data_IF_679979468433
#
_entry.id   IF_679979468433
#
_cell.length_a   1.000
_cell.length_b   1.000
_cell.length_c   1.000
_cell.angle_alpha   90.00
_cell.angle_beta   90.00
_cell.angle_gamma   90.00
#
_symmetry.space_group_name_H-M   'P 1'
#
loop_
_entity.id
_entity.type
_entity.pdbx_description
1 polymer ?
#
# COMPACT_ATOMS: atom_id res chain seq x y z
N UNK A 1 -7.76 33.46 -12.61
CA UNK A 1 -7.41 32.54 -12.02
C UNK A 1 -6.57 31.44 -11.39
N UNK A 2 -5.51 31.23 -10.70
CA UNK A 2 -4.99 30.54 -10.29
C UNK A 2 -4.79 29.08 -10.36
N UNK A 3 -4.54 28.52 -10.95
CA UNK A 3 -5.01 26.79 -10.58
C UNK A 3 -4.28 26.75 -10.08
N UNK A 4 -4.56 26.13 -8.74
CA UNK A 4 -3.22 25.72 -7.49
C UNK A 4 -3.32 23.86 -7.70
N UNK A 5 -2.54 23.55 -7.74
CA UNK A 5 -2.33 22.06 -7.50
C UNK A 5 -2.88 21.60 -6.93
N UNK A 6 -3.63 20.88 -6.35
CA UNK A 6 -4.53 20.08 -5.39
C UNK A 6 -4.37 18.51 -5.45
N UNK A 7 -4.13 18.08 -3.87
CA UNK A 7 -3.84 16.99 -3.14
C UNK A 7 -5.21 16.54 -2.92
N UNK A 8 -5.92 14.86 -3.39
CA UNK A 8 -6.99 14.62 -2.41
C UNK A 8 -6.79 14.14 -1.44
N UNK A 9 -7.10 14.14 -0.21
CA UNK A 9 -6.86 13.21 0.90
C UNK A 9 -7.04 12.19 0.91
N UNK A 10 -6.37 11.30 1.29
CA UNK A 10 -6.39 10.19 2.14
C UNK A 10 -7.97 9.42 2.22
N UNK A 11 -8.51 8.28 1.56
CA UNK A 11 -9.89 7.82 1.92
C UNK A 11 -9.96 6.29 2.27
N UNK A 12 -10.96 6.11 3.22
CA UNK A 12 -11.16 4.31 3.43
C UNK A 12 -12.34 4.26 2.70
N UNK A 13 -12.07 2.92 2.04
CA UNK A 13 -12.91 2.21 1.33
C UNK A 13 -13.65 1.05 2.35
N UNK A 14 -14.70 0.98 3.04
CA UNK A 14 -14.87 0.14 4.07
C UNK A 14 -15.36 -1.13 3.37
N UNK A 15 -14.77 -2.33 4.06
CA UNK A 15 -15.26 -3.51 3.61
C UNK A 15 -15.11 -3.98 2.41
N UNK A 16 -14.43 -3.62 1.54
CA UNK A 16 -14.20 -3.67 -0.27
C UNK A 16 -13.73 -5.30 -0.53
N UNK A 17 -12.83 -5.74 0.78
CA UNK A 17 -12.82 -7.20 0.59
C UNK A 17 -13.35 -7.99 1.61
N UNK A 18 -13.74 -9.37 1.18
CA UNK A 18 -14.31 -10.27 2.70
C UNK A 18 -13.18 -11.03 3.04
N UNK A 19 -13.56 -11.26 4.33
CA UNK A 19 -12.90 -12.11 5.39
C UNK A 19 -12.45 -13.33 4.25
N UNK A 20 -13.07 -13.92 3.46
CA UNK A 20 -12.33 -15.06 2.64
C UNK A 20 -11.15 -14.31 1.47
N UNK A 21 -11.49 -14.01 1.19
CA UNK A 21 -10.35 -13.03 -0.05
C UNK A 21 -9.41 -12.43 1.32
N UNK A 22 -9.54 -11.78 2.08
CA UNK A 22 -8.03 -11.59 3.40
C UNK A 22 -6.90 -12.96 3.95
N UNK A 23 -7.79 -14.03 3.71
CA UNK A 23 -7.37 -15.22 4.51
C UNK A 23 -6.80 -15.73 3.13
N UNK A 24 -7.25 -15.65 2.02
CA UNK A 24 -6.95 -15.82 0.90
C UNK A 24 -5.42 -15.67 0.51
N UNK A 25 -5.33 -14.17 0.45
CA UNK A 25 -4.08 -13.26 0.47
C UNK A 25 -3.22 -13.88 1.01
N UNK A 26 -3.66 -13.76 2.57
CA UNK A 26 -2.24 -14.10 3.51
C UNK A 26 -1.77 -15.81 3.51
N UNK A 27 -2.94 -16.66 2.96
CA UNK A 27 -2.29 -17.91 2.73
C UNK A 27 -1.61 -18.38 1.51
N UNK A 28 -1.77 -17.50 0.65
CA UNK A 28 -0.35 -17.49 -0.75
C UNK A 28 0.49 -16.70 -0.33
N UNK A 29 0.74 -15.66 0.97
CA UNK A 29 1.90 -14.75 0.87
C UNK A 29 2.38 -15.67 1.76
N UNK A 30 1.90 -16.85 3.10
CA UNK A 30 2.72 -16.90 4.04
C UNK A 30 3.94 -17.83 3.83
N UNK A 31 3.96 -18.70 2.81
CA UNK A 31 5.23 -19.61 2.38
C UNK A 31 6.20 -19.03 1.81
N UNK A 32 5.89 -17.80 1.41
CA UNK A 32 6.86 -17.23 0.63
C UNK A 32 7.26 -15.48 1.02
N UNK A 33 7.12 -15.53 2.50
CA UNK A 33 7.72 -14.21 3.25
C UNK A 33 9.17 -14.24 3.28
N UNK A 34 9.91 -13.14 3.08
CA UNK A 34 11.23 -13.06 3.23
C UNK A 34 11.54 -11.55 4.35
N UNK A 35 12.48 -10.99 4.64
CA UNK A 35 13.00 -9.66 5.26
C UNK A 35 12.72 -8.76 4.22
N UNK A 36 11.51 -7.58 4.64
CA UNK A 36 11.67 -6.88 3.47
C UNK A 36 12.83 -5.62 3.45
N UNK A 37 12.89 -5.67 1.92
CA UNK A 37 14.33 -4.54 1.74
C UNK A 37 13.39 -2.97 1.60
N UNK A 38 14.81 -2.14 1.02
CA UNK A 38 14.62 -0.85 0.74
C UNK A 38 15.08 -0.50 -1.13
N UNK A 39 14.31 0.34 -1.24
CA UNK A 39 14.66 0.92 -2.68
C UNK A 39 14.77 -0.12 -3.87
N UNK A 40 13.66 -0.92 -3.86
CA UNK A 40 13.34 -1.94 -4.84
C UNK A 40 14.18 -3.15 -4.59
N UNK A 41 14.77 -3.76 -3.27
CA UNK A 41 15.18 -4.94 -3.12
C UNK A 41 16.71 -4.32 -3.17
N UNK A 42 17.20 -3.41 -2.75
CA UNK A 42 18.90 -3.09 -3.29
C UNK A 42 19.22 -3.10 -1.58
N UNK A 43 18.69 -3.18 -0.34
CA UNK A 43 19.51 -2.98 1.04
C UNK A 43 18.45 -3.53 1.69
N UNK A 44 18.95 -3.87 2.78
CA UNK A 44 18.10 -3.57 4.29
C UNK A 44 18.42 -3.33 5.37
N UNK A 45 17.43 -2.20 5.83
CA UNK A 45 17.76 -1.30 7.31
C UNK A 45 16.30 -1.68 8.09
N UNK A 46 16.66 -2.64 9.04
CA UNK A 46 15.70 -2.86 10.30
C UNK A 46 15.32 -1.32 11.09
N UNK A 47 15.98 -0.46 10.85
CA UNK A 47 16.00 0.64 11.68
C UNK A 47 14.83 1.47 10.54
N UNK A 48 14.98 1.17 9.90
CA UNK A 48 13.66 2.21 8.26
C UNK A 48 12.37 1.40 8.36
N UNK A 49 13.15 -0.02 8.22
CA UNK A 49 11.75 -0.80 7.61
C UNK A 49 11.68 -1.96 8.52
N UNK A 50 10.92 -2.77 9.08
CA UNK A 50 11.28 -3.91 9.89
C UNK A 50 9.40 -4.75 9.29
N UNK A 51 9.99 -5.33 8.75
CA UNK A 51 8.32 -6.04 8.01
C UNK A 51 9.15 -7.36 7.24
N UNK A 52 8.33 -8.37 7.04
CA UNK A 52 7.94 -9.58 6.24
C UNK A 52 7.54 -9.15 5.15
N UNK A 53 8.18 -9.36 3.51
CA UNK A 53 7.59 -8.88 2.49
C UNK A 53 7.16 -10.42 1.86
N UNK A 54 6.01 -10.49 0.98
CA UNK A 54 5.74 -11.34 0.08
C UNK A 54 4.89 -11.06 -1.51
N UNK A 55 5.62 -11.44 -2.46
CA UNK A 55 4.98 -10.87 -4.11
C UNK A 55 3.87 -11.87 -4.44
N UNK A 56 2.76 -11.61 -5.02
CA UNK A 56 1.57 -12.12 -5.51
C UNK A 56 1.26 -11.45 -6.91
N UNK A 57 1.39 -11.85 -7.96
CA UNK A 57 1.25 -11.89 -9.22
C UNK A 57 0.02 -11.86 -9.84
N UNK A 58 -0.68 -11.41 -11.02
CA UNK A 58 -2.02 -11.82 -11.67
C UNK A 58 -2.13 -12.78 -12.36
N UNK A 59 -1.26 -13.61 -12.04
CA UNK A 59 -1.79 -15.13 -12.58
C UNK A 59 -2.40 -15.90 -11.85
N UNK A 60 -2.89 -15.42 -10.59
CA UNK A 60 -4.16 -16.06 -9.77
C UNK A 60 -4.87 -15.41 -10.20
N UNK A 61 -6.13 -15.96 -10.77
CA UNK A 61 -7.53 -15.27 -11.15
C UNK A 61 -7.51 -14.57 -9.48
N UNK A 62 -8.06 -15.02 -8.95
CA UNK A 62 -8.36 -14.71 -7.35
C UNK A 62 -8.11 -13.64 -7.26
N UNK A 63 -6.55 -13.27 -6.82
CA UNK A 63 -5.72 -12.14 -6.79
C UNK A 63 -5.94 -10.97 -7.80
N UNK A 64 -6.53 -11.77 -9.06
CA UNK A 64 -6.41 -10.83 -10.12
C UNK A 64 -7.81 -9.80 -10.36
N UNK A 65 -8.99 -10.68 -9.46
CA UNK A 65 -10.47 -10.23 -9.60
C UNK A 65 -10.51 -8.79 -7.93
N UNK A 66 -9.52 -9.21 -6.96
CA UNK A 66 -9.61 -8.24 -5.83
C UNK A 66 -8.71 -7.29 -6.39
N UNK A 67 -7.77 -7.29 -7.17
CA UNK A 67 -7.17 -5.92 -7.63
C UNK A 67 -8.30 -5.01 -8.68
N UNK A 68 -8.95 -5.66 -9.27
CA UNK A 68 -9.89 -5.00 -10.37
C UNK A 68 -10.93 -4.38 -9.77
N UNK A 69 -11.07 -5.31 -8.03
CA UNK A 69 -12.32 -3.93 -7.23
C UNK A 69 -11.66 -2.58 -6.96
N UNK A 70 -9.71 -2.97 -6.40
CA UNK A 70 -9.64 -1.95 -6.26
C UNK A 70 -9.60 -0.92 -7.21
N UNK A 71 -9.14 -1.13 -8.25
CA UNK A 71 -9.04 -0.64 -9.85
C UNK A 71 -10.25 0.56 -10.45
N UNK A 72 -10.96 0.01 -9.92
CA UNK A 72 -12.76 0.21 -10.18
C UNK A 72 -12.93 1.79 -9.65
N UNK A 73 -11.86 2.30 -8.54
CA UNK A 73 -12.31 3.29 -7.74
C UNK A 73 -10.96 4.69 -7.52
N UNK A 74 -10.34 4.27 -8.98
CA UNK A 74 -9.64 4.98 -9.95
C UNK A 74 -9.60 5.35 -11.46
N UNK A 75 -10.93 4.90 -11.71
CA UNK A 75 -11.60 4.52 -13.10
C UNK A 75 -10.15 3.66 -14.45
N UNK A 76 -9.56 2.41 -13.50
CA UNK A 76 -8.46 2.32 -14.56
C UNK A 76 -9.54 0.37 -14.59
N UNK A 77 -9.36 -0.12 -15.54
CA UNK A 77 -10.09 -1.49 -16.11
C UNK A 77 -9.12 -2.55 -16.50
N UNK A 78 -7.35 -1.96 -16.14
CA UNK A 78 -6.44 -3.09 -16.70
C UNK A 78 -5.04 -2.99 -15.96
N UNK A 79 -5.29 -3.97 -14.95
CA UNK A 79 -4.10 -4.74 -14.14
C UNK A 79 -2.73 -4.60 -14.06
N UNK A 80 -2.28 -4.28 -15.87
CA UNK A 80 -0.88 -3.98 -16.28
C UNK A 80 -0.54 -2.84 -15.95
N UNK A 81 -1.49 -1.59 -15.63
CA UNK A 81 -0.98 -0.11 -14.74
C UNK A 81 -0.24 -0.78 -13.94
N UNK A 82 -0.22 -1.86 -12.78
CA UNK A 82 0.03 -2.19 -11.07
C UNK A 82 1.27 -3.35 -10.92
N UNK A 83 1.75 -3.07 -10.39
CA UNK A 83 3.03 -3.72 -9.54
C UNK A 83 1.91 -4.71 -9.19
N UNK A 84 2.99 -6.09 -8.56
CA UNK A 84 2.34 -7.53 -8.03
C UNK A 84 2.08 -6.63 -7.08
N UNK A 85 1.06 -7.92 -6.31
CA UNK A 85 0.88 -7.44 -4.79
C UNK A 85 1.85 -7.67 -4.05
N UNK A 86 2.47 -6.40 -3.29
CA UNK A 86 3.09 -6.54 -2.16
C UNK A 86 2.83 -7.07 -0.64
N UNK A 87 2.55 -8.21 -0.43
CA UNK A 87 1.95 -8.82 1.16
C UNK A 87 2.64 -8.19 2.20
N UNK A 88 2.22 -7.58 3.12
CA UNK A 88 3.33 -7.32 4.24
C UNK A 88 2.52 -8.15 5.72
N UNK A 89 3.78 -8.31 6.41
CA UNK A 89 3.46 -9.06 7.70
C UNK A 89 4.78 -8.44 8.57
N UNK A 90 3.88 -7.47 9.66
CA UNK A 90 4.98 -7.34 11.25
C UNK A 90 4.23 -7.54 12.14
N UNK A 91 5.37 -8.11 12.99
CA UNK A 91 5.36 -8.56 14.20
C UNK A 91 5.45 -7.36 15.59
N UNK A 92 5.51 -7.41 16.48
CA UNK A 92 5.86 -6.39 17.42
C UNK A 92 6.93 -5.45 17.35
N UNK A 93 7.19 -4.46 17.17
CA UNK A 93 8.08 -3.28 16.70
C UNK A 93 8.53 -3.52 15.64
N UNK A 94 7.54 -3.87 14.53
CA UNK A 94 7.47 -3.71 13.08
C UNK A 94 7.06 -2.50 12.70
N UNK A 95 7.57 -1.68 11.76
CA UNK A 95 7.20 -0.32 11.23
C UNK A 95 8.11 -0.11 10.14
N UNK A 96 7.23 0.67 9.56
CA UNK A 96 8.10 1.94 8.46
C UNK A 96 8.07 3.02 8.75
N UNK A 97 9.67 3.99 8.61
CA UNK A 97 9.64 4.90 8.67
C UNK A 97 9.10 5.99 7.78
N UNK A 98 9.14 7.61 7.58
CA UNK A 98 8.20 8.21 6.89
C UNK A 98 8.83 8.59 5.48
N UNK A 99 8.09 7.92 4.66
CA UNK A 99 8.75 7.57 2.98
C UNK A 99 7.45 8.23 1.86
N UNK A 100 7.54 8.59 0.77
CA UNK A 100 6.95 8.53 -0.57
C UNK A 100 7.00 7.64 -1.27
N UNK A 101 5.89 6.84 -1.77
CA UNK A 101 5.95 5.77 -2.78
C UNK A 101 6.13 5.72 -4.19
N UNK A 102 6.04 7.36 -4.59
CA UNK A 102 6.21 7.68 -5.51
C UNK A 102 8.06 8.39 -5.58
N UNK A 103 8.62 8.31 -6.54
CA UNK A 103 10.01 8.33 -6.88
C UNK A 103 10.47 9.51 -7.60
N UNK A 104 11.31 10.19 -7.52
CA UNK A 104 11.28 11.62 -8.34
C UNK A 104 12.06 10.59 -9.62
N UNK A 105 13.06 10.04 -9.51
CA UNK A 105 13.77 9.50 -10.40
C UNK A 105 12.80 8.81 -11.86
N UNK A 106 11.57 8.52 -11.43
CA UNK A 106 11.12 7.36 -12.02
C UNK A 106 9.90 8.28 -13.48
N UNK A 107 10.15 7.31 -14.29
CA UNK A 107 9.62 8.40 -15.69
C UNK A 107 8.17 7.66 -15.43
N UNK A 108 7.85 6.40 -14.73
CA UNK A 108 6.36 5.92 -14.97
C UNK A 108 6.47 5.91 -13.39
N UNK A 109 5.60 7.09 -12.75
CA UNK A 109 6.02 7.35 -11.16
C UNK A 109 4.22 6.52 -10.91
N UNK A 110 4.38 6.09 -9.65
CA UNK A 110 3.36 5.35 -8.69
C UNK A 110 2.37 6.39 -8.71
N UNK A 111 1.00 6.38 -9.00
CA UNK A 111 -0.10 7.41 -8.97
C UNK A 111 -0.75 7.21 -8.02
N UNK A 112 -1.42 5.97 -7.70
CA UNK A 112 -2.08 5.66 -6.69
C UNK A 112 -1.70 4.65 -5.70
N UNK A 113 -1.80 4.54 -4.40
CA UNK A 113 -1.91 3.63 -3.41
C UNK A 113 -2.79 2.87 -2.89
N UNK A 114 -3.32 1.34 -2.77
CA UNK A 114 -4.18 1.30 -2.21
C UNK A 114 -3.21 0.49 -1.12
N UNK A 115 -4.01 0.62 0.79
CA UNK A 115 -3.08 -0.48 1.28
C UNK A 115 -4.68 -1.45 1.80
N UNK A 116 -4.35 -2.31 1.61
CA UNK A 116 -5.55 -3.69 2.16
C UNK A 116 -5.41 -3.72 3.29
N UNK A 117 -6.03 -3.93 4.34
CA UNK A 117 -6.12 -4.23 5.29
C UNK A 117 -6.47 -6.41 5.29
N UNK A 118 -5.60 -6.76 6.18
CA UNK A 118 -5.83 -8.04 5.81
C UNK A 118 -6.54 -8.80 7.09
N UNK A 119 -6.22 -8.55 8.21
CA UNK A 119 -6.37 -8.69 9.30
C UNK A 119 -6.82 -7.76 10.69
N UNK A 120 -7.53 -7.88 11.56
CA UNK A 120 -7.41 -7.24 12.54
C UNK A 120 -6.88 -7.50 14.05
N UNK A 121 -7.38 -6.66 15.15
CA UNK A 121 -7.12 -6.90 16.62
C UNK A 121 -5.62 -7.22 17.22
N UNK A 122 -4.71 -6.19 16.07
CA UNK A 122 -3.46 -6.01 17.17
C UNK A 122 -3.39 -4.69 17.36
N UNK A 123 -2.36 -4.02 18.19
CA UNK A 123 -2.21 -2.73 18.74
C UNK A 123 -1.32 -2.07 18.24
N UNK A 124 -1.32 -0.30 17.94
CA UNK A 124 -0.82 0.35 16.91
C UNK A 124 -0.93 0.22 15.61
N UNK A 125 0.28 0.04 14.69
CA UNK A 125 0.85 -0.01 13.82
C UNK A 125 -0.63 0.92 12.84
N UNK A 126 -0.78 2.43 13.29
CA UNK A 126 -1.56 2.64 11.99
C UNK A 126 -0.88 3.20 10.87
N UNK A 127 -1.27 3.64 10.15
CA UNK A 127 -0.75 4.21 8.53
C UNK A 127 -1.18 6.06 8.89
N UNK A 128 -0.14 6.18 9.18
CA UNK A 128 0.19 7.71 9.44
C UNK A 128 0.52 8.85 8.11
N UNK A 129 -0.02 9.79 8.18
CA UNK A 129 0.35 11.03 7.06
C UNK A 129 0.44 12.36 7.79
N UNK A 130 1.98 12.79 8.75
CA UNK A 130 2.52 13.52 9.06
C UNK A 130 1.79 15.20 9.10
N UNK A 131 2.02 15.21 7.71
CA UNK A 131 1.68 16.58 7.21
C UNK A 131 0.48 16.78 7.11
N UNK A 132 -0.70 15.72 6.52
CA UNK A 132 -1.66 15.52 6.97
C UNK A 132 -2.74 15.94 8.29
N UNK A 133 -1.91 15.49 9.20
CA UNK A 133 -2.13 15.06 11.26
C UNK A 133 -2.98 14.17 10.85
N UNK A 134 -3.54 12.62 9.74
CA UNK A 134 -3.96 12.12 10.15
C UNK A 134 -3.42 10.64 10.01
N UNK A 135 -4.30 9.89 10.67
CA UNK A 135 -4.03 8.42 11.56
C UNK A 135 -5.25 7.56 10.89
N UNK A 136 -5.08 6.10 10.85
CA UNK A 136 -5.45 5.53 9.81
C UNK A 136 -5.32 4.20 10.41
N UNK A 137 -6.53 3.90 11.23
CA UNK A 137 -6.57 2.49 11.88
C UNK A 137 -7.35 1.51 10.98
N UNK A 138 -7.06 1.02 10.35
CA UNK A 138 -8.30 0.17 9.30
C UNK A 138 -8.63 -1.53 9.77
N UNK A 139 -9.34 -1.86 9.81
CA UNK A 139 -10.39 -2.89 10.06
C UNK A 139 -9.91 -4.15 9.18
N UNK A 140 -10.31 -5.49 9.25
CA UNK A 140 -9.91 -5.98 8.10
C UNK A 140 -11.08 -6.27 6.91
N UNK A 141 -10.34 -6.29 5.68
CA UNK A 141 -11.49 -5.71 4.45
C UNK A 141 -11.22 -4.44 3.90
N UNK A 142 -11.07 -3.36 4.83
CA UNK A 142 -10.71 -2.11 4.77
C UNK A 142 -9.83 -1.87 3.39
N UNK A 143 -10.12 -0.66 2.76
CA UNK A 143 -8.56 -0.05 1.81
C UNK A 143 -8.57 0.84 1.91
N UNK A 144 -7.47 1.83 2.60
CA UNK A 144 -6.77 3.42 2.63
C UNK A 144 -6.63 3.19 0.94
N UNK A 145 -6.89 3.95 0.27
CA UNK A 145 -6.46 4.68 -0.95
C UNK A 145 -6.34 6.21 -1.11
N UNK A 146 -4.77 6.35 -1.08
CA UNK A 146 -4.53 7.76 -1.85
C UNK A 146 -3.57 8.24 -2.64
N UNK A 147 -3.64 9.38 -3.06
CA UNK A 147 -2.75 10.03 -4.38
C UNK A 147 -1.25 10.27 -3.92
N UNK A 148 -0.23 9.68 -5.12
CA UNK A 148 0.80 9.66 -4.31
C UNK A 148 1.22 10.98 -5.32
N UNK A 149 -0.01 11.80 -6.55
CA UNK A 149 1.17 12.61 -7.08
C UNK A 149 -0.29 13.81 -6.77
N UNK A 150 0.40 15.15 -7.27
CA UNK A 150 -0.97 15.69 -7.13
C UNK A 150 -1.35 16.14 -8.35
N UNK A 151 -2.32 16.98 -8.82
CA UNK A 151 -3.15 17.19 -10.23
C UNK A 151 -2.57 17.64 -11.13
N UNK A 152 -1.10 17.68 -11.16
CA UNK A 152 0.02 18.19 -12.01
C UNK A 152 1.24 17.28 -12.13
N UNK A 153 0.84 15.99 -11.16
CA UNK A 153 1.66 14.98 -11.27
C UNK A 153 3.17 15.40 -10.55
N UNK A 154 3.06 16.12 -9.51
CA UNK A 154 4.36 15.89 -8.61
C UNK A 154 4.06 15.57 -7.44
N UNK A 155 5.09 15.16 -7.01
CA UNK A 155 4.93 13.84 -5.76
C UNK A 155 4.89 15.62 -4.43
N UNK A 156 3.80 15.46 -3.86
CA UNK A 156 3.36 16.38 -2.70
C UNK A 156 3.60 15.91 -1.38
N UNK A 157 4.23 16.64 -0.59
CA UNK A 157 4.55 16.52 0.75
C UNK A 157 3.10 16.10 1.54
N UNK A 158 2.08 15.94 1.09
CA UNK A 158 1.01 15.34 1.97
C UNK A 158 0.86 14.20 1.61
N UNK A 159 1.70 13.78 0.71
CA UNK A 159 1.68 11.85 0.40
C UNK A 159 2.52 11.42 1.23
N UNK A 160 3.72 11.80 2.20
CA UNK A 160 4.65 11.55 2.67
C UNK A 160 3.65 10.73 4.08
N UNK A 161 4.03 9.65 4.54
CA UNK A 161 3.38 8.17 5.31
C UNK A 161 3.91 7.53 6.01
N UNK A 162 3.98 7.08 6.68
CA UNK A 162 4.52 6.20 8.09
C UNK A 162 3.73 4.96 8.09
N UNK A 163 4.30 3.71 8.23
CA UNK A 163 3.43 2.08 9.31
C UNK A 163 4.16 2.04 10.81
N UNK A 164 3.08 3.41 11.38
CA UNK A 164 3.93 3.25 12.78
C UNK A 164 4.11 1.94 13.60
N UNK A 165 4.81 1.96 14.98
CA UNK A 165 5.34 0.80 15.53
C UNK A 165 3.90 0.05 15.80
N UNK A 166 4.21 -1.69 15.55
CA UNK A 166 3.04 -2.14 16.08
C UNK A 166 3.19 -2.50 17.52
N UNK A 167 2.52 -2.25 18.54
CA UNK A 167 2.99 -2.33 20.24
C UNK A 167 2.75 -4.01 20.33
N UNK A 168 1.49 -4.57 19.67
CA UNK A 168 1.40 -5.70 20.07
C UNK A 168 0.46 -6.60 18.88
N UNK A 169 0.69 -8.19 18.60
CA UNK A 169 -0.07 -8.46 17.86
C UNK A 169 0.78 -8.66 16.78
N UNK A 170 0.48 -9.38 15.45
CA UNK A 170 0.83 -9.24 14.10
C UNK A 170 -0.38 -8.77 13.13
N UNK A 171 0.56 -7.50 12.65
CA UNK A 171 -0.25 -7.07 11.51
C UNK A 171 -0.16 -7.53 10.01
N UNK A 172 -1.40 -8.10 9.08
CA UNK A 172 -1.33 -8.43 7.99
C UNK A 172 -1.35 -6.76 6.90
N UNK A 173 -0.88 -6.73 5.82
CA UNK A 173 -1.76 -5.94 4.83
C UNK A 173 -0.64 -6.09 3.90
N UNK A 174 -1.64 -5.46 2.22
CA UNK A 174 -0.97 -5.66 1.26
C UNK A 174 -1.28 -4.46 0.72
N UNK A 175 0.13 -3.79 0.15
CA UNK A 175 0.14 -2.27 -1.41
C UNK A 175 -0.30 -3.04 -2.55
N UNK A 176 -1.26 -2.12 -3.13
CA UNK A 176 -1.17 -2.36 -4.74
C UNK A 176 -0.71 -0.37 -5.17
N UNK A 177 0.62 -1.02 -6.01
CA UNK A 177 0.80 0.77 -6.12
C UNK A 177 0.41 0.46 -7.96
N UNK A 178 -0.54 1.59 -8.18
CA UNK A 178 -1.17 1.83 -9.70
C UNK A 178 0.10 2.93 -10.46
N UNK A 179 0.34 3.05 -11.16
CA UNK A 179 1.36 3.32 -12.29
C UNK A 179 0.55 4.69 -12.99
N UNK A 180 1.45 5.68 -13.78
CA UNK A 180 -0.09 6.61 -14.28
C UNK A 180 -0.20 6.16 -15.83
N UNK A 181 1.26 4.85 -16.40
CA UNK A 181 0.93 4.19 -17.48
C UNK A 181 1.06 2.83 -17.40
N UNK A 182 1.05 2.00 -18.60
CA UNK A 182 1.21 0.31 -18.16
C UNK A 182 2.74 0.26 -17.83
N UNK A 183 2.84 -0.24 -16.54
CA UNK A 183 3.79 -1.18 -15.50
C UNK A 183 4.50 -2.28 -16.65
N UNK A 184 5.84 -1.77 -16.30
CA UNK A 184 6.71 -2.97 -17.22
C UNK A 184 8.10 -3.00 -15.85
N UNK A 185 7.92 -4.25 -15.48
CA UNK A 185 8.47 -4.31 -14.24
C UNK A 185 10.49 -4.53 -14.69
#
# INVERSE_FOLDING_TARGET
>A
MLIVPRYKNPRVIPNLLSKEECEYIISKAKPNLSISTLSRGKSINLKIRKSETAWLGFEDDKIKDIVMKCLKYVNINNPHYCEKLQVLRYEKGGMYNVHQDAEREDVNKRKHTFILALNEGYEGGETNFPVLKRSYKLKMGDVLLFDTLDTWGRIPEQALHSGEPLKGGEKWICNLWVHESKYHP
#
